data_IF_033997672134
#
_entry.id   IF_033997672134
#
_cell.length_a   1.000
_cell.length_b   1.000
_cell.length_c   1.000
_cell.angle_alpha   90.00
_cell.angle_beta   90.00
_cell.angle_gamma   90.00
#
_symmetry.space_group_name_H-M   'P 1'
#
loop_
_entity.id
_entity.type
_entity.pdbx_description
1 polymer ?
#
# COMPACT_ATOMS: atom_id res chain seq x y z
N UNK A 1 -44.76 -10.58 -17.91
CA UNK A 1 -43.89 -10.79 -19.20
C UNK A 1 -42.56 -10.00 -18.88
N UNK A 2 -41.31 -10.62 -19.22
CA UNK A 2 -40.13 -10.53 -19.55
C UNK A 2 -38.83 -11.45 -19.29
N UNK A 3 -39.16 -12.79 -19.93
CA UNK A 3 -37.96 -13.63 -19.90
C UNK A 3 -36.94 -12.98 -20.43
N UNK A 4 -35.79 -12.75 -20.26
CA UNK A 4 -34.49 -12.35 -21.01
C UNK A 4 -33.60 -13.32 -20.93
N UNK A 5 -33.61 -13.80 -22.13
CA UNK A 5 -32.27 -14.72 -22.24
C UNK A 5 -30.78 -14.33 -22.08
N UNK A 6 -30.17 -14.07 -20.81
CA UNK A 6 -28.66 -14.13 -21.00
C UNK A 6 -27.88 -14.54 -21.62
N UNK A 7 -27.00 -14.10 -23.22
CA UNK A 7 -26.49 -15.34 -23.97
C UNK A 7 -25.26 -15.22 -23.16
N UNK A 8 -24.66 -16.52 -22.32
CA UNK A 8 -23.53 -17.05 -22.46
C UNK A 8 -23.54 -18.57 -21.72
N UNK A 9 -22.59 -19.22 -22.07
CA UNK A 9 -22.56 -21.23 -21.33
C UNK A 9 -23.91 -21.89 -22.51
N UNK A 10 -23.37 -22.79 -22.62
CA UNK A 10 -23.55 -24.19 -23.58
C UNK A 10 -24.08 -24.67 -22.77
N UNK A 11 -24.85 -25.55 -22.06
CA UNK A 11 -25.04 -26.65 -21.22
C UNK A 11 -26.00 -26.73 -19.96
N UNK A 12 -27.68 -26.80 -20.45
CA UNK A 12 -28.72 -26.96 -19.40
C UNK A 12 -29.68 -25.39 -19.34
N UNK A 13 -30.43 -25.40 -19.95
CA UNK A 13 -31.50 -24.30 -20.01
C UNK A 13 -32.17 -24.27 -19.00
N UNK A 14 -31.05 -23.55 -17.55
CA UNK A 14 -31.73 -23.18 -16.29
C UNK A 14 -32.92 -21.65 -16.88
N UNK A 15 -33.61 -21.40 -16.83
CA UNK A 15 -34.45 -20.10 -17.20
C UNK A 15 -34.00 -19.29 -15.90
N UNK A 16 -33.29 -18.12 -16.45
CA UNK A 16 -33.48 -17.23 -14.98
C UNK A 16 -34.36 -16.41 -14.88
N UNK A 17 -34.98 -16.86 -13.08
CA UNK A 17 -35.88 -16.26 -12.40
C UNK A 17 -35.37 -14.91 -11.95
N UNK A 18 -36.05 -13.79 -12.07
CA UNK A 18 -35.21 -12.11 -11.06
C UNK A 18 -35.74 -12.48 -10.05
N UNK A 19 -35.25 -11.76 -8.67
CA UNK A 19 -35.34 -12.16 -7.24
C UNK A 19 -36.55 -11.71 -7.09
N UNK A 20 -37.16 -10.45 -7.47
CA UNK A 20 -38.64 -10.54 -7.78
C UNK A 20 -39.65 -11.43 -7.86
N UNK A 21 -39.62 -11.70 -9.21
CA UNK A 21 -40.61 -12.91 -9.61
C UNK A 21 -40.60 -14.07 -9.14
N UNK A 22 -39.45 -14.34 -8.32
CA UNK A 22 -38.99 -15.54 -6.92
C UNK A 22 -39.59 -15.46 -5.83
N UNK A 23 -39.53 -14.29 -5.45
CA UNK A 23 -40.34 -13.39 -4.14
C UNK A 23 -42.19 -13.98 -4.38
N UNK A 24 -42.30 -13.66 -5.38
CA UNK A 24 -44.16 -13.40 -5.41
C UNK A 24 -44.30 -15.00 -5.58
N UNK A 25 -43.58 -15.44 -6.69
CA UNK A 25 -43.71 -16.95 -7.18
C UNK A 25 -43.88 -18.08 -5.64
N UNK A 26 -42.79 -17.47 -4.67
CA UNK A 26 -42.81 -18.28 -3.01
C UNK A 26 -43.98 -17.58 -2.33
N UNK A 27 -44.24 -16.46 -2.56
CA UNK A 27 -45.63 -16.09 -1.71
C UNK A 27 -46.66 -16.25 -2.18
N UNK A 28 -46.96 -16.51 -3.42
CA UNK A 28 -47.94 -16.81 -3.88
C UNK A 28 -47.97 -18.88 -4.23
N UNK A 29 -47.45 -19.65 -3.37
CA UNK A 29 -47.04 -20.82 -3.55
C UNK A 29 -46.81 -21.82 -4.60
N UNK A 30 -46.21 -20.80 -5.68
CA UNK A 30 -46.28 -21.22 -7.06
C UNK A 30 -44.27 -21.93 -6.96
N UNK A 31 -43.65 -21.95 -5.62
CA UNK A 31 -42.22 -22.26 -6.05
C UNK A 31 -42.14 -22.06 -4.10
N UNK A 32 -41.56 -23.76 -4.20
CA UNK A 32 -40.82 -23.83 -2.74
C UNK A 32 -39.53 -23.05 -2.30
N UNK A 33 -39.35 -22.09 -1.48
CA UNK A 33 -38.24 -21.40 -0.89
C UNK A 33 -36.96 -22.66 -1.42
N UNK A 34 -36.29 -22.33 -2.33
CA UNK A 34 -34.58 -23.26 -1.70
C UNK A 34 -34.37 -23.45 -0.76
N UNK A 35 -33.65 -24.15 -0.16
CA UNK A 35 -33.05 -23.96 1.08
C UNK A 35 -31.75 -23.19 0.93
N UNK A 36 -32.24 -22.54 2.01
CA UNK A 36 -30.88 -21.55 2.72
C UNK A 36 -29.59 -22.37 1.93
N UNK A 37 -28.73 -21.82 0.97
CA UNK A 37 -27.57 -22.35 1.03
C UNK A 37 -26.48 -22.15 2.29
N UNK A 38 -26.89 -23.53 2.58
CA UNK A 38 -26.07 -24.38 3.83
C UNK A 38 -24.77 -25.10 3.04
N UNK A 39 -24.11 -24.50 2.00
CA UNK A 39 -22.70 -24.50 1.65
C UNK A 39 -21.42 -24.11 2.61
N UNK A 40 -21.44 -25.27 3.87
CA UNK A 40 -20.54 -24.75 5.00
C UNK A 40 -19.42 -25.15 4.02
N UNK A 41 -18.25 -23.99 4.49
CA UNK A 41 -16.92 -24.09 3.77
C UNK A 41 -15.99 -25.50 4.25
N UNK A 42 -15.05 -25.07 3.90
CA UNK A 42 -14.05 -26.64 4.73
C UNK A 42 -13.50 -25.37 6.03
N UNK A 43 -13.93 -24.60 6.11
CA UNK A 43 -13.39 -23.81 7.40
C UNK A 43 -14.43 -24.42 8.64
N UNK A 44 -15.98 -24.62 8.19
CA UNK A 44 -16.35 -24.71 9.21
C UNK A 44 -17.01 -26.35 9.67
N UNK A 45 -15.76 -26.57 9.42
CA UNK A 45 -15.67 -27.90 9.53
C UNK A 45 -15.28 -28.02 11.31
N UNK A 46 -15.50 -28.75 12.02
CA UNK A 46 -14.88 -29.48 13.66
C UNK A 46 -13.25 -29.84 13.36
N UNK A 47 -12.80 -28.71 13.79
CA UNK A 47 -11.06 -28.31 14.39
C UNK A 47 -10.49 -30.09 15.28
N UNK A 48 -9.83 -30.90 14.79
CA UNK A 48 -9.39 -31.52 15.42
C UNK A 48 -7.60 -31.32 15.93
N UNK A 49 -6.79 -31.76 16.89
CA UNK A 49 -5.38 -31.06 17.11
C UNK A 49 -4.78 -31.96 15.60
N UNK A 50 -4.72 -33.40 15.62
CA UNK A 50 -3.94 -33.61 14.23
C UNK A 50 -4.50 -32.70 13.30
N UNK A 51 -5.61 -32.15 12.67
CA UNK A 51 -5.68 -31.17 11.81
C UNK A 51 -5.04 -29.48 11.94
N UNK A 52 -5.05 -29.26 13.05
CA UNK A 52 -4.50 -27.95 13.37
C UNK A 52 -2.84 -27.91 13.50
N UNK A 53 -2.20 -29.32 13.96
CA UNK A 53 -0.57 -29.65 13.84
C UNK A 53 -0.51 -29.64 12.49
N UNK A 54 -1.26 -30.18 11.35
CA UNK A 54 -0.63 -30.54 10.19
C UNK A 54 -0.69 -29.31 9.46
N UNK A 55 -1.92 -28.36 9.44
CA UNK A 55 -2.46 -27.16 8.84
C UNK A 55 -1.22 -26.40 9.51
N UNK A 56 -0.99 -25.99 10.73
CA UNK A 56 0.43 -25.05 11.36
C UNK A 56 1.93 -25.18 10.44
N UNK A 57 2.13 -26.83 10.31
CA UNK A 57 3.00 -27.22 9.58
C UNK A 57 3.24 -27.06 8.09
N UNK A 58 2.33 -27.52 7.51
CA UNK A 58 1.59 -27.18 6.02
C UNK A 58 1.85 -25.26 5.79
N UNK A 59 1.05 -24.11 6.74
CA UNK A 59 1.14 -23.20 6.21
C UNK A 59 2.69 -22.32 6.69
N UNK A 60 3.53 -23.07 7.42
CA UNK A 60 4.46 -23.07 7.84
C UNK A 60 5.91 -23.03 6.71
N UNK A 61 5.53 -24.44 5.95
CA UNK A 61 6.57 -24.53 4.84
C UNK A 61 5.86 -24.52 3.65
N UNK A 62 4.94 -23.82 3.43
CA UNK A 62 4.03 -22.68 2.06
C UNK A 62 4.92 -21.57 2.39
N UNK A 63 4.46 -21.15 3.88
CA UNK A 63 5.71 -19.67 3.94
C UNK A 63 6.99 -19.33 3.32
N UNK A 64 7.51 -20.75 3.94
CA UNK A 64 9.22 -21.01 3.29
C UNK A 64 8.81 -21.08 2.05
N UNK A 65 8.42 -21.66 1.01
CA UNK A 65 8.55 -21.99 -0.01
C UNK A 65 8.06 -20.76 -0.95
N UNK A 66 6.70 -19.97 -0.54
CA UNK A 66 6.94 -18.41 -1.00
C UNK A 66 8.18 -17.67 -0.89
N UNK A 67 8.65 -17.74 0.27
CA UNK A 67 9.92 -16.57 0.30
C UNK A 67 11.32 -17.42 -0.47
N UNK A 68 11.47 -18.73 -0.65
CA UNK A 68 12.50 -19.04 -1.90
C UNK A 68 12.17 -19.00 -3.08
N UNK A 69 11.03 -18.75 -3.56
CA UNK A 69 10.81 -18.64 -4.65
C UNK A 69 10.45 -17.39 -5.11
N UNK A 70 10.53 -16.46 -4.35
CA UNK A 70 10.45 -14.58 -4.08
C UNK A 70 12.02 -14.72 -4.42
N UNK A 71 12.82 -14.96 -3.23
CA UNK A 71 14.41 -14.78 -3.65
C UNK A 71 14.91 -15.33 -4.82
N UNK A 72 14.23 -16.53 -5.56
CA UNK A 72 15.00 -16.95 -6.89
C UNK A 72 14.50 -16.56 -8.14
N UNK A 73 13.41 -15.71 -7.87
CA UNK A 73 12.93 -14.57 -8.77
C UNK A 73 13.61 -13.24 -8.61
N UNK A 74 14.05 -13.00 -7.82
CA UNK A 74 14.54 -11.69 -7.29
C UNK A 74 12.97 -10.61 -7.26
N UNK A 75 12.07 -11.08 -6.59
CA UNK A 75 11.06 -10.09 -6.24
C UNK A 75 10.96 -10.31 -4.90
N UNK A 76 10.28 -8.87 -4.64
CA UNK A 76 9.62 -8.49 -2.99
C UNK A 76 8.46 -9.41 -3.25
N UNK A 77 8.21 -9.24 -2.45
CA UNK A 77 6.40 -10.45 -1.69
C UNK A 77 5.05 -8.86 -1.53
N UNK A 78 4.76 -9.64 -2.55
CA UNK A 78 3.19 -8.70 -2.55
C UNK A 78 2.18 -9.42 -1.21
N UNK A 79 1.45 -8.90 -0.75
CA UNK A 79 0.10 -9.46 -0.06
C UNK A 79 -0.67 -8.01 -0.26
N UNK A 80 -2.03 -9.25 0.15
CA UNK A 80 -2.99 -8.71 -0.33
C UNK A 80 -4.22 -9.31 0.82
N UNK A 81 -4.95 -8.27 1.80
CA UNK A 81 -5.60 -8.54 2.43
C UNK A 81 -6.94 -8.09 2.32
N UNK A 82 -7.93 -9.30 2.15
CA UNK A 82 -9.73 -8.97 2.14
C UNK A 82 -10.32 -9.39 3.25
N UNK A 83 -10.87 -8.29 3.42
CA UNK A 83 -12.36 -8.40 4.07
C UNK A 83 -13.34 -8.96 3.61
N UNK A 84 -14.59 -10.26 4.31
CA UNK A 84 -15.51 -10.14 3.52
C UNK A 84 -16.63 -10.60 4.97
N UNK A 85 -18.06 -9.49 4.84
CA UNK A 85 -18.83 -10.15 5.61
C UNK A 85 -20.35 -10.83 4.98
N UNK A 86 -20.79 -11.27 5.84
CA UNK A 86 -22.13 -11.94 5.18
C UNK A 86 -23.07 -11.74 5.51
N UNK A 87 -23.67 -10.81 4.46
CA UNK A 87 -24.95 -9.66 4.76
C UNK A 87 -26.15 -10.85 4.06
N UNK A 88 -26.96 -10.57 4.85
CA UNK A 88 -28.44 -11.58 3.90
C UNK A 88 -28.27 -12.56 3.48
N UNK A 89 -27.42 -13.35 3.69
CA UNK A 89 -26.64 -14.49 3.71
C UNK A 89 -25.68 -14.67 2.55
N UNK A 90 -25.27 -13.34 1.76
CA UNK A 90 -24.40 -13.83 0.87
C UNK A 90 -23.03 -12.92 2.00
N UNK A 91 -22.08 -13.18 0.77
CA UNK A 91 -20.40 -12.68 1.01
C UNK A 91 -20.61 -11.55 0.31
N UNK A 92 -20.09 -10.58 0.87
CA UNK A 92 -19.66 -9.47 0.66
C UNK A 92 -18.33 -8.98 1.04
N UNK A 93 -16.97 -8.55 0.28
CA UNK A 93 -16.00 -7.86 0.21
C UNK A 93 -15.97 -6.64 0.23
N UNK A 94 -15.78 -6.18 1.67
CA UNK A 94 -15.84 -4.72 2.11
C UNK A 94 -14.70 -4.11 1.84
N UNK A 95 -13.21 -4.69 2.23
CA UNK A 95 -11.95 -4.20 2.32
C UNK A 95 -11.11 -4.79 1.56
N UNK A 96 -10.40 -3.76 0.97
CA UNK A 96 -9.16 -4.45 0.43
C UNK A 96 -7.91 -3.69 0.73
N UNK A 97 -6.79 -4.67 1.03
CA UNK A 97 -5.22 -3.47 1.21
C UNK A 97 -4.62 -4.29 -0.15
N UNK A 98 -3.21 -3.63 -0.44
CA UNK A 98 -2.16 -4.71 -0.99
C UNK A 98 -0.97 -3.77 -0.17
N UNK A 99 -0.38 -4.87 -0.26
CA UNK A 99 1.22 -4.40 0.85
C UNK A 99 2.81 -5.16 0.08
N UNK A 100 3.34 -4.19 -0.01
CA UNK A 100 5.01 -4.74 -0.57
C UNK A 100 5.44 -4.92 0.57
N UNK A 101 6.40 -6.29 0.88
CA UNK A 101 7.25 -6.34 1.70
C UNK A 101 8.44 -7.12 1.80
N UNK A 102 9.28 -5.76 1.66
CA UNK A 102 10.63 -5.98 1.67
C UNK A 102 11.47 -6.85 2.60
N UNK A 103 11.79 -8.30 2.51
CA UNK A 103 12.33 -8.39 3.50
C UNK A 103 13.94 -8.17 4.12
N UNK A 104 14.51 -9.56 4.98
CA UNK A 104 15.82 -9.24 5.60
C UNK A 104 16.97 -9.64 4.56
N UNK A 105 16.26 -10.11 3.71
CA UNK A 105 17.52 -10.37 2.16
C UNK A 105 17.51 -8.82 1.46
N UNK A 106 16.71 -7.99 1.42
CA UNK A 106 16.46 -7.22 0.24
C UNK A 106 17.08 -5.70 0.68
N UNK A 107 18.28 -5.32 -0.05
CA UNK A 107 18.84 -4.12 -0.34
C UNK A 107 18.81 -3.36 0.61
N UNK A 108 19.54 -2.49 1.01
CA UNK A 108 19.07 -1.06 1.65
C UNK A 108 19.19 -0.28 0.36
N UNK A 109 18.13 1.19 0.19
CA UNK A 109 17.59 1.15 1.40
C UNK A 109 15.96 0.74 1.89
N UNK A 110 15.40 -0.67 1.61
CA UNK A 110 14.45 -0.91 1.99
C UNK A 110 14.34 -2.33 2.94
N UNK A 111 15.61 -2.80 3.35
CA UNK A 111 15.95 -3.85 4.12
C UNK A 111 14.56 -3.89 5.11
N UNK A 112 14.33 -4.91 5.66
CA UNK A 112 12.51 -5.02 6.48
C UNK A 112 12.16 -4.09 6.95
N UNK A 113 11.48 -3.07 5.91
CA UNK A 113 10.44 -2.10 5.44
C UNK A 113 9.07 -3.01 4.68
N UNK A 114 8.09 -1.99 4.95
CA UNK A 114 6.92 -2.58 4.36
C UNK A 114 6.12 -1.14 4.05
N UNK A 115 5.69 -1.43 2.83
CA UNK A 115 4.92 -0.06 2.01
C UNK A 115 3.56 -0.92 1.68
N UNK A 116 2.12 -0.15 2.57
CA UNK A 116 1.42 -0.10 1.98
C UNK A 116 0.81 0.91 0.83
N UNK A 117 0.77 -0.10 -0.03
CA UNK A 117 0.48 0.72 -1.19
C UNK A 117 -1.02 1.09 -1.45
N UNK A 118 -2.06 0.25 -1.63
CA UNK A 118 -3.31 0.81 -1.41
C UNK A 118 -4.12 -0.26 -0.49
N UNK A 119 -5.07 0.69 0.16
CA UNK A 119 -6.36 0.37 0.66
C UNK A 119 -7.43 1.04 0.21
N UNK A 120 -8.57 0.01 0.37
CA UNK A 120 -9.93 0.21 -0.05
C UNK A 120 -11.11 -0.05 0.69
N UNK A 121 -12.65 0.39 0.48
CA UNK A 121 -13.52 0.31 1.32
C UNK A 121 -14.61 0.30 0.55
N UNK A 122 -15.76 -0.63 0.51
CA UNK A 122 -17.06 -0.52 0.19
C UNK A 122 -18.06 -0.27 1.66
N UNK A 123 -18.70 1.01 1.45
CA UNK A 123 -19.47 1.71 2.36
C UNK A 123 -20.80 0.56 2.39
N UNK A 124 -20.41 -0.89 2.69
CA UNK A 124 -21.94 -1.85 3.05
C UNK A 124 -21.53 -2.61 4.46
N UNK A 125 -20.54 -2.11 4.75
CA UNK A 125 -20.41 -2.94 6.14
C UNK A 125 -21.90 -2.51 7.69
N UNK A 126 -21.68 -3.76 7.58
CA UNK A 126 -23.40 -4.11 8.98
C UNK A 126 -22.64 -4.82 10.42
N UNK A 127 -23.20 -3.89 11.45
CA UNK A 127 -24.26 -2.93 11.50
C UNK A 127 -23.77 -1.34 11.16
N UNK A 128 -24.46 -0.90 10.83
CA UNK A 128 -23.83 0.58 10.41
C UNK A 128 -24.05 1.42 11.74
N UNK A 129 -23.21 0.92 13.08
CA UNK A 129 -23.52 1.80 14.36
C UNK A 129 -22.37 2.14 14.57
N UNK A 130 -22.12 3.23 15.56
CA UNK A 130 -20.80 3.47 16.30
C UNK A 130 -20.53 2.99 17.48
N UNK A 131 -19.15 2.82 17.90
CA UNK A 131 -18.50 1.75 19.23
C UNK A 131 -18.68 3.13 20.40
N UNK A 132 -18.45 2.57 21.17
CA UNK A 132 -18.65 3.53 22.89
C UNK A 132 -17.20 4.55 22.63
N UNK A 133 -16.12 4.33 21.61
CA UNK A 133 -15.42 5.42 21.33
C UNK A 133 -16.26 6.54 20.65
N UNK A 134 -17.51 6.18 19.82
CA UNK A 134 -18.17 7.29 19.02
C UNK A 134 -17.38 6.90 17.59
N UNK A 135 -17.08 6.42 17.13
CA UNK A 135 -15.94 6.03 15.78
C UNK A 135 -17.14 4.74 15.05
N UNK A 136 -17.17 5.22 13.82
CA UNK A 136 -18.42 3.68 12.96
C UNK A 136 -17.96 2.57 13.32
N UNK A 137 -18.70 1.61 13.72
CA UNK A 137 -17.76 0.00 13.63
C UNK A 137 -16.86 0.10 12.61
N UNK A 138 -17.22 0.15 11.37
CA UNK A 138 -16.64 0.12 10.40
C UNK A 138 -15.54 0.52 10.04
N UNK A 139 -14.94 1.79 10.83
CA UNK A 139 -14.02 2.60 11.10
C UNK A 139 -12.49 1.56 11.85
N UNK A 140 -13.43 1.30 13.24
CA UNK A 140 -12.63 0.53 14.02
C UNK A 140 -12.48 -1.06 13.78
N UNK A 141 -13.29 -2.00 13.05
CA UNK A 141 -12.92 -2.82 12.30
C UNK A 141 -11.64 -2.85 11.15
N UNK A 142 -11.35 -1.80 10.14
CA UNK A 142 -10.37 -1.30 9.45
C UNK A 142 -9.13 -1.16 10.34
N UNK A 143 -9.43 -0.55 10.98
CA UNK A 143 -8.16 0.09 12.07
C UNK A 143 -7.49 -1.06 12.68
N UNK A 144 -8.59 -2.51 13.27
CA UNK A 144 -8.30 -3.16 13.71
C UNK A 144 -7.37 -4.19 12.64
N UNK A 145 -7.79 -4.12 11.53
CA UNK A 145 -7.18 -5.00 10.53
C UNK A 145 -5.34 -4.68 9.90
N UNK A 146 -5.49 -3.32 10.32
CA UNK A 146 -4.03 -2.49 9.62
C UNK A 146 -3.17 -2.83 11.24
N UNK A 147 -4.07 -2.49 12.49
CA UNK A 147 -3.08 -2.97 13.74
C UNK A 147 -2.42 -4.31 13.89
N UNK A 148 -3.38 -5.30 13.67
CA UNK A 148 -3.09 -6.63 13.74
C UNK A 148 -2.42 -6.93 12.32
N UNK A 149 -2.26 -6.35 11.22
CA UNK A 149 -1.06 -6.65 10.05
C UNK A 149 0.17 -5.78 11.18
N UNK A 150 0.21 -4.66 11.12
CA UNK A 150 1.45 -4.12 11.82
C UNK A 150 2.14 -4.64 13.06
N UNK A 151 1.20 -5.31 13.89
CA UNK A 151 1.95 -6.31 14.75
C UNK A 151 2.52 -7.38 14.64
N UNK A 152 1.89 -8.31 13.55
CA UNK A 152 2.40 -9.72 13.06
C UNK A 152 3.60 -9.29 12.11
N UNK A 153 3.50 -8.21 11.54
CA UNK A 153 4.60 -7.46 10.85
C UNK A 153 5.74 -7.25 11.54
N UNK A 154 5.49 -6.66 12.95
CA UNK A 154 6.17 -6.48 14.04
C UNK A 154 7.11 -7.84 14.09
N UNK A 155 6.29 -9.14 14.66
CA UNK A 155 6.72 -10.06 14.97
C UNK A 155 7.61 -11.28 14.15
N UNK A 156 7.26 -10.85 13.21
CA UNK A 156 8.33 -11.23 11.70
C UNK A 156 9.71 -10.61 11.38
N UNK A 157 9.77 -9.26 12.57
CA UNK A 157 11.02 -8.51 12.56
C UNK A 157 11.36 -7.72 11.37
N UNK A 158 10.28 -6.93 10.80
CA UNK A 158 9.79 -5.62 9.86
C UNK A 158 10.24 -4.40 11.17
N UNK A 159 11.04 -3.41 10.04
CA UNK A 159 11.40 -2.33 11.34
C UNK A 159 10.58 -1.03 11.19
N UNK A 160 10.22 -1.03 9.92
CA UNK A 160 9.36 0.29 9.50
C UNK A 160 8.48 0.08 8.48
N UNK A 161 6.72 0.43 8.55
CA UNK A 161 6.15 0.70 8.07
C UNK A 161 5.60 2.27 7.06
N UNK A 162 5.81 2.24 5.90
CA UNK A 162 5.73 3.73 5.19
C UNK A 162 4.15 3.76 4.36
N UNK A 163 3.39 4.43 5.03
CA UNK A 163 1.90 5.06 4.53
C UNK A 163 1.81 6.17 3.77
N UNK A 164 1.27 6.06 2.62
CA UNK A 164 1.41 7.35 2.16
C UNK A 164 -0.21 7.71 1.95
N UNK A 165 -0.66 8.68 2.54
CA UNK A 165 -2.09 8.94 2.85
C UNK A 165 -2.49 9.82 1.60
N UNK A 166 -3.01 8.83 0.55
CA UNK A 166 -3.26 9.77 -0.50
C UNK A 166 -4.69 8.89 -0.80
N UNK A 167 -5.57 10.03 -0.98
CA UNK A 167 -7.33 9.58 -1.55
C UNK A 167 -6.66 9.51 -2.74
N UNK A 168 -7.75 8.49 -3.49
CA UNK A 168 -7.73 8.42 -4.99
C UNK A 168 -8.25 9.86 -5.63
N UNK A 169 -8.03 9.73 -7.05
CA UNK A 169 -8.54 11.08 -7.75
C UNK A 169 -10.32 10.58 -8.13
N UNK A 170 -10.70 12.13 -8.11
CA UNK A 170 -12.23 12.27 -8.57
C UNK A 170 -12.40 11.05 -9.94
N UNK A 171 -12.92 9.97 -9.91
CA UNK A 171 -12.97 8.75 -10.67
C UNK A 171 -12.19 7.49 -11.04
N UNK A 172 -11.56 7.29 -9.86
CA UNK A 172 -10.72 6.18 -9.74
C UNK A 172 -10.75 5.64 -8.28
N UNK A 173 -10.81 4.32 -8.87
CA UNK A 173 -10.97 3.15 -7.74
C UNK A 173 -9.81 2.63 -7.53
N UNK A 174 -8.81 2.26 -6.22
CA UNK A 174 -7.75 1.84 -6.16
C UNK A 174 -8.24 0.21 -6.26
N UNK A 175 -8.94 -0.35 -5.57
CA UNK A 175 -9.08 -1.86 -5.55
C UNK A 175 -10.21 -2.33 -6.25
N UNK A 176 -11.51 -1.31 -5.49
CA UNK A 176 -12.85 -2.14 -5.77
C UNK A 176 -13.37 -1.44 -6.65
N UNK A 177 -13.83 -1.62 -8.09
CA UNK A 177 -14.15 -1.35 -8.94
C UNK A 177 -15.54 -0.66 -8.82
N UNK A 178 -16.09 0.72 -9.05
CA UNK A 178 -17.35 1.18 -9.20
C UNK A 178 -17.92 1.26 -7.13
N UNK A 179 -17.26 2.12 -6.99
CA UNK A 179 -18.00 2.53 -5.23
C UNK A 179 -19.82 2.75 -5.13
N UNK A 180 -20.54 2.45 -4.40
CA UNK A 180 -21.50 3.09 -3.77
C UNK A 180 -21.69 4.77 -4.30
N UNK A 181 -23.02 5.23 -5.12
CA UNK A 181 -22.75 7.14 -5.26
C UNK A 181 -22.70 7.66 -3.94
N UNK A 182 -23.50 6.87 -2.86
CA UNK A 182 -24.06 7.20 -1.27
C UNK A 182 -22.49 7.41 -0.65
N UNK A 183 -21.29 6.81 -1.41
CA UNK A 183 -19.84 6.33 -0.59
C UNK A 183 -19.40 7.88 -1.10
N UNK A 184 -18.42 8.80 -0.47
CA UNK A 184 -18.47 10.11 -0.55
C UNK A 184 -16.58 9.93 -0.15
N UNK A 185 -15.90 9.78 -0.76
CA UNK A 185 -14.30 9.56 -0.75
C UNK A 185 -13.63 10.94 0.35
N UNK A 186 -12.89 10.57 0.90
CA UNK A 186 -12.28 11.37 1.89
C UNK A 186 -11.34 12.27 1.02
N UNK A 187 -11.09 13.48 1.94
CA UNK A 187 -10.29 14.71 1.39
C UNK A 187 -8.77 13.92 2.33
N UNK A 188 -7.75 14.51 1.42
CA UNK A 188 -6.38 14.32 2.26
C UNK A 188 -6.34 14.36 3.50
N UNK A 189 -6.51 15.92 3.66
CA UNK A 189 -6.18 16.02 5.61
C UNK A 189 -7.33 14.80 6.23
N UNK A 190 -8.56 14.57 5.81
CA UNK A 190 -9.31 13.57 6.81
C UNK A 190 -8.94 12.14 6.79
N UNK A 191 -8.07 11.70 5.25
CA UNK A 191 -7.83 10.62 5.10
C UNK A 191 -6.37 10.72 6.23
N UNK A 192 -5.77 11.72 6.34
CA UNK A 192 -4.33 11.83 6.94
C UNK A 192 -4.72 11.41 9.00
N UNK A 193 -6.16 11.93 8.74
CA UNK A 193 -6.44 12.14 10.46
C UNK A 193 -6.79 10.81 11.22
N UNK A 194 -7.40 9.94 9.96
CA UNK A 194 -8.23 8.76 9.90
C UNK A 194 -6.51 7.74 9.53
N UNK A 195 -5.32 7.92 9.57
CA UNK A 195 -4.38 7.02 9.35
C UNK A 195 -3.78 7.38 10.92
N UNK A 196 -3.88 8.96 10.95
CA UNK A 196 -3.01 9.05 12.31
C UNK A 196 -4.15 8.57 13.56
N UNK A 197 -4.96 8.78 13.71
CA UNK A 197 -5.95 8.08 14.52
C UNK A 197 -5.74 6.58 14.63
N UNK A 198 -5.93 5.58 13.48
CA UNK A 198 -5.11 4.43 13.63
C UNK A 198 -3.77 3.84 14.76
N UNK A 199 -3.10 5.15 14.09
CA UNK A 199 -1.56 4.85 14.40
C UNK A 199 -1.46 4.94 16.38
N UNK A 200 -2.47 6.29 16.44
CA UNK A 200 -2.10 6.48 18.04
C UNK A 200 -2.82 5.09 18.53
N UNK A 201 -3.85 4.52 18.46
CA UNK A 201 -4.13 3.19 18.81
C UNK A 201 -3.31 2.37 19.43
N UNK A 202 -2.39 1.83 17.59
CA UNK A 202 -1.43 1.17 17.76
C UNK A 202 -0.53 1.11 18.52
N UNK A 203 -0.08 2.85 18.85
CA UNK A 203 1.15 2.87 20.20
C UNK A 203 0.43 2.99 21.34
N UNK A 204 -0.37 3.00 21.62
CA UNK A 204 -1.03 2.86 22.92
C UNK A 204 -1.25 1.27 23.74
N UNK A 205 -1.16 0.02 22.39
CA UNK A 205 -0.85 -1.06 21.93
C UNK A 205 0.74 -1.27 22.32
N UNK A 206 1.41 -0.64 21.97
CA UNK A 206 2.89 -0.59 22.08
C UNK A 206 3.07 -1.81 20.39
N UNK A 207 1.87 -1.47 19.80
CA UNK A 207 2.43 -2.06 18.41
C UNK A 207 3.42 -1.37 17.71
N UNK A 208 3.17 0.15 17.89
CA UNK A 208 3.96 1.14 16.70
C UNK A 208 4.72 2.07 18.19
N UNK A 209 5.80 2.00 18.06
CA UNK A 209 7.03 2.73 19.04
C UNK A 209 7.18 4.22 18.70
N UNK A 210 7.18 4.19 17.45
CA UNK A 210 7.40 5.68 17.11
C UNK A 210 6.57 5.92 15.75
N UNK A 211 6.03 7.42 15.58
CA UNK A 211 5.71 7.46 14.67
C UNK A 211 6.39 9.31 13.98
N UNK A 212 6.78 9.51 13.05
CA UNK A 212 7.27 10.78 11.92
C UNK A 212 7.03 10.67 10.70
N UNK A 213 6.83 11.68 10.10
CA UNK A 213 6.94 12.16 8.75
C UNK A 213 8.29 11.63 8.43
N UNK A 214 8.25 11.38 6.95
CA UNK A 214 9.74 11.42 6.18
C UNK A 214 10.96 12.57 6.51
N UNK A 215 10.26 13.26 6.49
CA UNK A 215 11.59 14.62 7.02
C UNK A 215 11.94 14.35 8.25
N UNK A 216 11.23 14.78 9.34
CA UNK A 216 11.31 14.52 10.78
C UNK A 216 12.63 12.66 10.83
N UNK A 217 12.37 11.99 10.29
CA UNK A 217 12.85 10.79 10.37
C UNK A 217 14.57 11.09 9.73
N UNK A 218 14.63 11.33 8.35
CA UNK A 218 15.54 11.56 7.55
C UNK A 218 16.12 12.46 7.50
N UNK A 219 15.72 13.86 7.92
CA UNK A 219 16.47 15.21 7.80
C UNK A 219 16.69 15.74 9.32
N UNK A 220 15.55 15.32 10.45
CA UNK A 220 16.20 16.06 11.84
C UNK A 220 16.55 14.70 12.50
N UNK A 221 16.43 13.96 12.60
CA UNK A 221 16.76 12.61 13.63
C UNK A 221 17.92 12.15 13.46
N UNK A 222 18.31 11.89 12.25
CA UNK A 222 19.71 11.18 11.31
C UNK A 222 20.92 12.20 11.73
N UNK A 223 20.65 13.80 12.29
CA UNK A 223 21.23 15.20 12.77
C UNK A 223 22.71 14.23 13.68
N UNK A 224 22.64 13.76 14.11
CA UNK A 224 23.79 13.22 14.64
C UNK A 224 25.33 12.85 13.71
N UNK A 225 24.76 12.05 12.40
CA UNK A 225 25.37 12.16 11.31
C UNK A 225 26.06 13.28 10.03
N UNK A 226 26.67 13.85 10.46
CA UNK A 226 27.62 14.63 9.27
C UNK A 226 27.22 14.73 7.91
N UNK A 227 27.06 13.33 7.58
CA UNK A 227 26.39 12.75 6.24
C UNK A 227 25.71 13.54 5.70
N UNK A 228 25.39 14.44 4.74
CA UNK A 228 24.46 14.44 3.98
C UNK A 228 23.59 13.68 3.25
N UNK A 229 22.10 13.55 3.54
CA UNK A 229 20.93 13.22 3.31
C UNK A 229 21.33 13.14 1.47
N UNK A 230 21.59 11.57 1.17
CA UNK A 230 21.21 11.54 -1.02
C UNK A 230 19.94 11.04 -0.89
N UNK A 231 19.77 11.14 -2.36
CA UNK A 231 18.90 10.25 -2.56
C UNK A 231 18.43 9.09 -2.54
N UNK A 232 19.78 8.17 -2.61
CA UNK A 232 20.28 6.83 -2.28
C UNK A 232 19.44 6.05 -0.72
N UNK A 233 19.71 6.52 0.06
CA UNK A 233 19.72 6.78 1.09
C UNK A 233 17.75 6.86 1.80
N UNK A 234 16.83 6.74 0.52
CA UNK A 234 15.62 7.29 0.69
C UNK A 234 15.09 5.67 0.02
N UNK A 235 14.24 4.98 0.83
CA UNK A 235 13.12 4.14 0.34
C UNK A 235 12.40 3.98 -0.50
N UNK A 236 12.70 3.14 -1.30
CA UNK A 236 12.45 3.07 -2.96
C UNK A 236 11.15 2.10 -2.72
N UNK A 237 10.39 2.03 -3.00
CA UNK A 237 9.03 1.51 -3.22
C UNK A 237 8.39 1.90 -4.74
N UNK A 238 7.48 0.96 -5.35
CA UNK A 238 7.11 0.39 -6.71
C UNK A 238 5.54 1.52 -6.76
N UNK A 239 5.36 2.11 -7.79
CA UNK A 239 3.67 3.58 -7.18
C UNK A 239 4.39 4.32 -6.08
N UNK A 240 4.87 4.75 -5.48
CA UNK A 240 5.21 5.74 -4.77
C UNK A 240 5.37 7.15 -4.94
N UNK A 241 4.85 8.07 -4.31
CA UNK A 241 4.81 9.23 -5.40
C UNK A 241 6.64 9.77 -5.21
N UNK A 242 7.54 9.80 -3.82
CA UNK A 242 8.42 10.29 -4.67
C UNK A 242 9.49 9.89 -5.82
N UNK A 243 9.53 8.62 -5.62
CA UNK A 243 10.29 8.55 -7.08
C UNK A 243 10.02 8.95 -8.12
N UNK A 244 8.55 8.91 -8.73
CA UNK A 244 8.09 9.74 -10.04
C UNK A 244 8.44 10.98 -9.80
N UNK A 245 8.30 12.03 -8.76
CA UNK A 245 8.73 13.10 -8.47
C UNK A 245 10.60 13.28 -8.58
N UNK A 246 11.09 12.50 -8.13
CA UNK A 246 12.52 12.25 -8.40
C UNK A 246 13.02 12.38 -9.48
N UNK A 247 12.40 11.13 -10.61
CA UNK A 247 12.73 10.98 -11.58
C UNK A 247 12.36 12.41 -12.83
N UNK A 248 10.89 12.62 -12.63
CA UNK A 248 10.78 14.20 -13.16
C UNK A 248 11.57 15.07 -12.91
N UNK A 249 12.21 15.39 -11.88
CA UNK A 249 12.92 16.39 -11.25
C UNK A 249 14.79 16.00 -11.83
N UNK A 250 15.03 14.68 -12.05
CA UNK A 250 16.33 14.53 -12.25
C UNK A 250 16.17 15.17 -14.20
N UNK A 251 15.27 14.37 -14.64
CA UNK A 251 14.99 14.59 -15.94
C UNK A 251 15.05 15.94 -16.65
N UNK A 252 14.37 17.00 -15.54
CA UNK A 252 14.24 18.45 -15.90
C UNK A 252 15.80 19.36 -15.50
N UNK A 253 16.69 18.59 -14.78
CA UNK A 253 17.93 19.57 -14.49
C UNK A 253 18.71 18.76 -15.70
N UNK A 254 18.60 17.40 -16.48
CA UNK A 254 19.02 17.29 -17.43
C UNK A 254 18.93 18.07 -18.67
N UNK A 255 17.58 18.57 -19.09
CA UNK A 255 17.38 19.24 -19.90
C UNK A 255 17.77 21.06 -19.62
N UNK A 256 17.83 21.46 -18.46
CA UNK A 256 18.34 22.72 -17.99
C UNK A 256 20.02 22.67 -18.30
N UNK A 257 20.52 21.46 -18.49
CA UNK A 257 22.02 21.62 -18.45
C UNK A 257 22.61 21.31 -20.18
N UNK A 258 21.68 20.72 -21.02
CA UNK A 258 21.67 20.19 -22.30
C UNK A 258 21.27 22.22 -22.62
N UNK A 259 20.46 22.61 -22.61
CA UNK A 259 20.30 23.79 -22.70
C UNK A 259 20.97 24.88 -22.67
N UNK A 260 21.76 24.76 -21.20
CA UNK A 260 23.09 25.24 -20.91
C UNK A 260 24.45 25.28 -21.82
N UNK A 261 24.01 24.18 -21.57
CA UNK A 261 25.43 23.73 -22.81
C UNK A 261 25.27 23.99 -24.19
N UNK A 262 24.13 24.16 -25.07
CA UNK A 262 23.72 25.30 -26.31
C UNK A 262 23.69 26.18 -26.31
N UNK A 263 23.35 26.93 -25.04
CA UNK A 263 23.76 28.46 -24.70
C UNK A 263 24.87 28.72 -24.65
N UNK A 264 25.48 27.82 -23.91
CA UNK A 264 27.63 28.16 -23.85
C UNK A 264 28.05 27.66 -25.14
N UNK A 265 27.60 26.73 -26.37
CA UNK A 265 28.04 26.53 -27.51
C UNK A 265 28.05 27.93 -28.21
N UNK A 266 26.65 28.25 -27.92
CA UNK A 266 25.95 29.59 -29.21
C UNK A 266 27.00 30.64 -28.69
N UNK A 267 27.07 30.80 -27.60
CA UNK A 267 27.91 31.99 -26.66
C UNK A 267 29.13 31.85 -27.32
N UNK A 268 30.27 30.30 -27.51
CA UNK A 268 31.69 30.08 -27.71
C UNK A 268 31.64 30.04 -29.15
N UNK A 269 31.02 29.69 -30.01
CA UNK A 269 30.81 30.58 -31.24
C UNK A 269 30.64 31.44 -31.80
N UNK A 270 29.67 32.42 -30.89
CA UNK A 270 30.16 33.89 -30.99
C UNK A 270 31.47 34.48 -30.84
N UNK A 271 32.02 33.63 -29.61
CA UNK A 271 33.54 33.88 -29.15
C UNK A 271 34.14 33.48 -29.90
N UNK A 272 34.44 32.40 -30.27
CA UNK A 272 35.18 31.91 -31.38
C UNK A 272 35.61 32.44 -32.82
N UNK A 273 34.70 33.15 -32.91
CA UNK A 273 34.35 34.29 -34.48
C UNK A 273 35.52 34.88 -33.84
N UNK A 274 35.92 35.32 -32.64
CA UNK A 274 36.86 36.64 -32.14
C UNK A 274 38.24 35.78 -31.82
N UNK A 275 38.57 34.70 -31.59
CA UNK A 275 39.91 34.57 -31.32
C UNK A 275 40.32 32.89 -31.33
N UNK A 276 41.27 32.40 -31.97
CA UNK A 276 41.72 30.94 -31.87
C UNK A 276 42.34 30.69 -30.66
N UNK A 277 42.59 29.05 -30.61
CA UNK A 277 43.50 28.21 -30.17
C UNK A 277 43.31 28.00 -28.71
N UNK A 278 42.96 26.22 -28.07
CA UNK A 278 43.59 25.16 -27.07
C UNK A 278 42.64 25.15 -26.15
N UNK A 279 42.71 23.83 -25.56
CA UNK A 279 42.00 22.85 -25.04
C UNK A 279 42.35 23.36 -23.45
N UNK A 280 41.66 22.66 -22.62
CA UNK A 280 41.43 20.76 -22.18
C UNK A 280 40.53 20.54 -21.19
N UNK A 281 40.07 19.40 -21.54
CA UNK A 281 38.67 18.81 -20.75
C UNK A 281 39.34 18.93 -19.13
N UNK A 282 37.90 18.60 -18.17
CA UNK A 282 37.90 18.74 -16.85
C UNK A 282 36.53 17.64 -16.46
N UNK A 283 36.74 16.26 -15.41
CA UNK A 283 35.92 15.64 -15.20
C UNK A 283 35.00 15.87 -14.26
N UNK A 284 33.96 15.42 -14.20
CA UNK A 284 32.48 15.75 -13.92
C UNK A 284 31.94 15.31 -12.81
N UNK A 285 32.87 15.28 -11.31
CA UNK A 285 32.19 14.57 -10.30
C UNK A 285 31.62 16.18 -9.66
N UNK A 286 32.17 16.78 -9.67
CA UNK A 286 31.09 18.38 -8.76
C UNK A 286 29.99 18.41 -9.28
N UNK A 287 29.53 18.26 -10.60
CA UNK A 287 27.74 18.52 -10.94
C UNK A 287 27.36 17.57 -10.47
N UNK A 288 27.35 16.11 -10.13
CA UNK A 288 26.59 15.09 -9.06
C UNK A 288 26.09 15.55 -8.19
N UNK A 289 26.90 16.14 -7.31
CA UNK A 289 26.88 16.50 -5.78
C UNK A 289 26.06 17.52 -5.45
N UNK A 290 26.15 18.22 -6.85
CA UNK A 290 25.17 19.46 -6.03
C UNK A 290 23.77 19.43 -6.85
N UNK A 291 23.50 18.42 -8.18
CA UNK A 291 22.51 17.66 -8.40
C UNK A 291 21.43 16.80 -7.09
N UNK A 292 22.41 16.41 -7.03
CA UNK A 292 21.48 15.46 -5.30
C UNK A 292 21.14 16.69 -4.30
N UNK A 293 22.19 17.85 -4.12
CA UNK A 293 21.60 18.86 -2.82
C UNK A 293 20.36 19.55 -3.44
N UNK A 294 20.07 19.70 -4.60
CA UNK A 294 18.97 20.47 -5.47
C UNK A 294 18.21 19.68 -5.29
N UNK A 295 17.82 18.86 -5.78
CA UNK A 295 17.19 17.33 -5.53
C UNK A 295 16.50 17.28 -3.95
N UNK A 296 16.83 16.64 -3.63
CA UNK A 296 17.05 17.27 -1.55
C UNK A 296 16.45 18.08 -1.47
N UNK A 297 16.81 19.40 -1.56
CA UNK A 297 16.24 20.43 -1.50
C UNK A 297 14.84 20.71 -1.94
N UNK A 298 14.40 20.21 -2.81
CA UNK A 298 13.18 20.28 -3.22
C UNK A 298 12.38 19.48 -2.52
N UNK A 299 12.59 18.14 -2.54
CA UNK A 299 11.96 16.46 -2.31
C UNK A 299 11.69 16.86 -0.48
N UNK A 300 12.93 17.79 -0.01
CA UNK A 300 11.91 18.13 1.48
C UNK A 300 10.96 18.50 1.85
N UNK A 301 10.11 19.46 1.16
CA UNK A 301 9.03 20.04 0.87
C UNK A 301 7.81 19.09 0.93
N UNK A 302 8.15 17.73 0.47
CA UNK A 302 7.28 16.88 0.01
C UNK A 302 6.99 16.25 0.92
N UNK A 303 7.70 15.77 1.91
CA UNK A 303 8.03 15.04 2.59
C UNK A 303 7.80 15.40 4.44
N UNK A 304 7.27 16.56 4.53
CA UNK A 304 6.26 17.24 5.46
C UNK A 304 4.99 16.40 5.33
N UNK A 305 4.30 16.40 4.69
CA UNK A 305 2.72 16.26 3.99
C UNK A 305 2.37 15.00 4.14
N UNK A 306 2.61 14.00 3.31
CA UNK A 306 2.19 12.51 2.88
C UNK A 306 2.95 11.38 3.08
N UNK A 307 3.81 11.29 4.63
CA UNK A 307 4.37 9.63 4.61
C UNK A 307 4.66 9.89 6.06
N UNK A 308 3.53 8.45 6.41
CA UNK A 308 3.56 8.34 7.77
C UNK A 308 4.48 7.42 7.85
N UNK A 309 5.57 7.27 8.58
CA UNK A 309 6.78 6.67 9.03
C UNK A 309 6.56 6.24 10.55
N UNK A 310 6.37 4.52 10.66
CA UNK A 310 6.40 3.94 11.81
C UNK A 310 7.30 3.22 12.11
N UNK A 311 8.05 3.68 12.94
CA UNK A 311 9.08 2.78 13.54
C UNK A 311 8.70 1.81 14.90
N UNK A 312 8.85 1.09 14.29
CA UNK A 312 8.92 0.06 15.22
C UNK A 312 10.07 -1.32 15.73
N UNK A 313 10.52 -0.60 16.31
CA UNK A 313 11.96 -0.67 17.17
C UNK A 313 11.98 -1.54 18.63
N UNK A 314 11.99 -2.23 19.19
CA UNK A 314 12.62 -3.05 19.80
C UNK A 314 11.97 -3.95 20.69
N UNK A 315 12.54 -5.61 20.59
CA UNK A 315 12.78 -6.69 20.90
C UNK A 315 14.12 -6.45 22.20
N UNK A 316 14.13 -5.81 23.32
CA UNK A 316 15.48 -6.39 24.01
C UNK A 316 15.32 -7.26 24.50
N UNK A 317 16.51 -8.10 23.90
CA UNK A 317 16.75 -9.39 24.64
C UNK A 317 17.71 -9.86 24.00
N UNK A 318 18.81 -10.24 24.75
CA UNK A 318 20.47 -10.78 24.06
C UNK A 318 20.23 -12.16 24.02
N UNK A 319 20.04 -12.53 22.84
CA UNK A 319 21.04 -13.77 22.22
C UNK A 319 22.63 -13.64 22.03
N UNK A 320 23.44 -14.06 22.72
CA UNK A 320 24.91 -14.09 22.97
C UNK A 320 24.50 -15.60 23.34
N UNK A 321 25.09 -16.70 23.02
CA UNK A 321 25.62 -17.87 23.03
C UNK A 321 23.94 -19.21 23.28
#
# INVERSE_FOLDING_TARGET
MRKQKNGRNDGGHAEYTCPNCYVDEVKCGLRKPLPQSAVLGAKDLPRTVLSDHIEDRLFKRLKQEKQDRAAAAGKDIDEAVLLFQKIEGVEVCLFGMYIQEFGAECSFPNQRCIYLSFLDSVKYFRPEIKTVSGEALSTFVYHEILIGYLEYSKLRGFTSCYIWACPPLKGDDYILHCHPEIQKTLKSDKLREWFLSMLRKASKEEVVVELKNLYDHFFITMGECKAKVTAARLPYFDGDYWPGVAEEMISQLWQEEDDRKLQKKSKAKEIIKKRALESSGNTDLSGNASKDALLMQKVKYFFDLCVLLTNALYYGGSLHM
#
